data_IF_291194734467
#
_entry.id   IF_291194734467
#
_cell.length_a   1.000
_cell.length_b   1.000
_cell.length_c   1.000
_cell.angle_alpha   90.00
_cell.angle_beta   90.00
_cell.angle_gamma   90.00
#
_symmetry.space_group_name_H-M   'P 1'
#
loop_
_entity.id
_entity.type
_entity.pdbx_description
1 polymer ?
#
# COMPACT_ATOMS: atom_id res chain seq x y z
N UNK A 1 -28.29 -2.85 -10.19
CA UNK A 1 -27.26 -2.30 -9.20
C UNK A 1 -27.14 -0.51 -9.75
N UNK A 2 -28.27 0.43 -9.16
CA UNK A 2 -27.70 1.92 -9.68
C UNK A 2 -26.00 2.55 -9.29
N UNK A 3 -25.40 2.66 -10.37
CA UNK A 3 -24.23 3.39 -9.93
C UNK A 3 -24.38 4.86 -9.11
N UNK A 4 -23.56 4.15 -7.87
CA UNK A 4 -23.47 5.09 -6.82
C UNK A 4 -22.12 5.92 -7.27
N UNK A 5 -22.24 7.44 -7.20
CA UNK A 5 -21.36 8.05 -7.60
C UNK A 5 -20.45 8.70 -6.12
N UNK A 6 -19.50 9.06 -6.43
CA UNK A 6 -18.33 9.69 -5.49
C UNK A 6 -18.63 11.03 -4.90
N UNK A 7 -18.85 11.50 -2.98
CA UNK A 7 -19.53 12.85 -3.28
C UNK A 7 -18.64 13.95 -3.95
N UNK A 8 -19.38 15.03 -4.31
CA UNK A 8 -18.96 16.26 -5.20
C UNK A 8 -18.72 17.28 -4.00
N UNK A 9 -17.24 17.69 -3.91
CA UNK A 9 -17.10 18.15 -2.21
C UNK A 9 -15.55 19.24 -3.31
N UNK A 10 -16.61 20.02 -3.97
CA UNK A 10 -15.37 20.94 -4.83
C UNK A 10 -14.69 22.53 -3.73
N UNK A 11 -15.25 22.69 -2.35
CA UNK A 11 -14.68 23.35 -1.66
C UNK A 11 -14.06 22.59 -0.11
N UNK A 12 -13.50 21.59 -0.80
CA UNK A 12 -12.45 20.73 0.19
C UNK A 12 -11.20 21.32 -0.26
N UNK A 13 -10.64 22.20 1.19
CA UNK A 13 -9.18 22.99 1.01
C UNK A 13 -8.53 21.58 1.10
N UNK A 14 -7.46 21.63 0.02
CA UNK A 14 -6.24 20.38 0.53
C UNK A 14 -5.24 20.98 -0.68
N UNK A 15 -4.02 21.93 0.12
CA UNK A 15 -2.90 22.32 -0.50
C UNK A 15 -2.02 21.63 -1.25
N UNK A 16 -2.19 20.43 -0.47
CA UNK A 16 -1.59 19.26 -0.50
C UNK A 16 -2.14 17.93 0.17
N UNK A 17 -1.76 16.89 -1.10
CA UNK A 17 -2.16 15.71 -0.08
C UNK A 17 -1.75 15.35 1.05
N UNK A 18 -2.06 15.60 2.10
CA UNK A 18 -1.33 15.51 3.40
C UNK A 18 -0.40 14.26 3.52
N UNK A 19 1.38 14.45 4.10
CA UNK A 19 2.00 13.47 3.76
C UNK A 19 1.40 11.98 4.28
N UNK A 20 1.42 10.46 4.20
CA UNK A 20 0.72 9.40 4.78
C UNK A 20 2.22 9.75 6.11
N UNK A 21 3.21 9.87 5.70
CA UNK A 21 4.22 9.85 7.19
C UNK A 21 3.89 10.68 8.28
N UNK A 22 2.99 11.48 7.75
CA UNK A 22 2.46 12.54 8.92
C UNK A 22 1.22 11.89 9.69
N UNK A 23 1.11 10.70 9.39
CA UNK A 23 -0.50 9.71 9.54
C UNK A 23 -0.14 9.08 11.04
N UNK A 24 1.50 8.49 11.13
CA UNK A 24 2.36 7.95 12.24
C UNK A 24 3.05 8.67 12.99
N UNK A 25 3.47 8.71 14.07
CA UNK A 25 4.06 8.96 15.22
C UNK A 25 5.26 8.43 14.29
N UNK A 26 6.27 8.95 14.94
CA UNK A 26 8.09 9.15 14.54
C UNK A 26 8.28 7.59 15.83
N UNK A 27 9.24 6.65 14.89
CA UNK A 27 9.11 5.46 15.70
C UNK A 27 8.41 4.17 15.56
N UNK A 28 6.80 4.23 15.10
CA UNK A 28 5.88 3.54 14.92
C UNK A 28 6.16 2.19 14.54
N UNK A 29 5.99 1.57 14.84
CA UNK A 29 6.28 -0.30 14.18
C UNK A 29 6.34 -0.38 12.95
N UNK A 30 5.16 0.13 12.15
CA UNK A 30 4.82 0.20 10.92
C UNK A 30 6.23 0.66 9.85
N UNK A 31 6.85 0.99 10.44
CA UNK A 31 8.00 1.51 9.76
C UNK A 31 9.41 0.71 9.86
N UNK A 32 9.46 0.36 10.89
CA UNK A 32 10.76 -0.93 11.68
C UNK A 32 10.01 -1.98 10.57
N UNK A 33 8.51 -2.33 10.46
CA UNK A 33 8.61 -3.38 9.73
C UNK A 33 8.62 -3.01 8.22
N UNK A 34 8.88 -2.00 7.68
CA UNK A 34 8.70 -1.82 6.30
C UNK A 34 10.29 -1.50 5.97
N UNK A 35 10.95 -1.00 6.82
CA UNK A 35 12.80 -1.29 6.46
C UNK A 35 13.07 -2.67 6.54
N UNK A 36 12.53 -3.69 7.30
CA UNK A 36 12.72 -5.02 7.23
C UNK A 36 11.95 -5.76 6.14
N UNK A 37 10.84 -5.11 5.90
CA UNK A 37 10.67 -6.07 4.25
C UNK A 37 11.53 -5.47 2.84
N UNK A 38 11.76 -3.89 3.53
CA UNK A 38 12.71 -4.00 2.08
C UNK A 38 14.20 -4.34 2.03
N UNK A 39 14.55 -5.08 3.16
CA UNK A 39 15.76 -5.80 3.24
C UNK A 39 15.81 -7.10 2.49
N UNK A 40 14.51 -7.85 2.48
CA UNK A 40 14.24 -9.30 2.55
C UNK A 40 14.38 -9.57 0.59
N UNK A 41 14.79 -10.58 0.16
CA UNK A 41 15.11 -10.99 -1.15
C UNK A 41 13.13 -11.41 -1.69
N UNK A 42 12.22 -10.89 -2.28
CA UNK A 42 11.48 -11.18 -2.54
C UNK A 42 11.22 -11.61 -3.75
N UNK A 43 12.28 -11.96 -4.43
CA UNK A 43 12.20 -12.13 -6.26
C UNK A 43 11.40 -13.10 -6.18
N UNK A 44 11.83 -14.01 -5.69
CA UNK A 44 10.36 -15.43 -5.86
C UNK A 44 9.18 -15.27 -6.27
N UNK A 45 8.36 -14.11 -5.03
CA UNK A 45 7.52 -13.77 -5.36
C UNK A 45 7.21 -13.05 -6.86
N UNK A 46 8.02 -11.96 -7.15
CA UNK A 46 7.63 -11.30 -8.43
C UNK A 46 7.94 -12.54 -9.56
N UNK A 47 8.44 -13.55 -9.22
CA UNK A 47 8.73 -14.64 -10.35
C UNK A 47 7.13 -15.53 -10.88
N UNK A 48 6.73 -15.43 -9.94
CA UNK A 48 5.34 -16.07 -9.84
C UNK A 48 4.60 -15.64 -10.93
N UNK A 49 4.33 -14.56 -10.73
CA UNK A 49 3.33 -13.23 -11.35
C UNK A 49 4.02 -12.59 -12.73
N UNK A 50 5.80 -13.19 -13.25
CA UNK A 50 6.04 -12.60 -14.43
C UNK A 50 4.96 -13.92 -15.83
N UNK A 51 4.64 -12.69 -16.78
CA UNK A 51 3.37 -13.02 -17.74
C UNK A 51 2.43 -13.08 -17.27
N UNK A 52 1.65 -13.21 -16.16
CA UNK A 52 0.39 -12.49 -15.85
C UNK A 52 -0.12 -11.61 -16.11
N UNK A 53 -0.78 -11.29 -17.34
CA UNK A 53 -1.69 -10.62 -17.59
C UNK A 53 -2.54 -9.10 -17.48
N UNK A 54 -2.66 -7.81 -17.36
CA UNK A 54 -3.28 -6.83 -17.35
C UNK A 54 -4.79 -7.29 -16.57
N UNK A 55 -5.15 -8.37 -16.54
CA UNK A 55 -6.78 -8.47 -16.01
C UNK A 55 -7.09 -8.89 -14.66
N UNK A 56 -6.02 -9.10 -13.61
CA UNK A 56 -5.81 -8.90 -12.49
C UNK A 56 -4.67 -8.26 -12.02
N UNK A 57 -4.60 -7.29 -12.07
CA UNK A 57 -3.39 -6.67 -10.87
C UNK A 57 -3.20 -7.26 -9.76
N UNK A 58 -2.39 -7.74 -9.64
CA UNK A 58 -2.31 -8.37 -7.94
C UNK A 58 -1.81 -7.19 -6.80
N UNK A 59 -1.81 -6.96 -5.74
CA UNK A 59 -1.25 -6.62 -4.21
C UNK A 59 0.32 -6.67 -4.86
N UNK A 60 0.90 -5.51 -4.55
CA UNK A 60 2.90 -6.01 -4.33
C UNK A 60 2.54 -6.82 -3.17
N UNK A 61 3.68 -7.33 -3.12
CA UNK A 61 4.16 -8.57 -2.24
C UNK A 61 4.53 -7.99 -1.41
N UNK A 62 5.63 -6.81 -1.81
CA UNK A 62 6.33 -6.16 -0.54
C UNK A 62 4.69 -5.44 0.37
N UNK A 63 3.73 -4.96 -0.35
CA UNK A 63 2.68 -4.56 0.39
C UNK A 63 1.89 -5.30 1.33
N UNK A 64 1.76 -6.28 0.96
CA UNK A 64 1.27 -7.88 1.22
C UNK A 64 1.98 -8.51 2.42
N UNK A 65 2.98 -8.42 2.48
CA UNK A 65 3.98 -9.23 3.55
C UNK A 65 4.49 -7.59 4.61
N UNK A 66 4.24 -6.68 4.37
CA UNK A 66 4.24 -5.98 5.23
C UNK A 66 2.86 -5.74 5.98
N UNK A 67 1.68 -5.79 5.90
CA UNK A 67 0.36 -5.95 6.26
C UNK A 67 0.76 -7.38 7.41
N UNK A 68 0.91 -8.34 6.65
CA UNK A 68 0.80 -9.73 7.24
C UNK A 68 1.85 -9.90 8.37
N UNK A 69 3.10 -8.94 8.70
CA UNK A 69 4.22 -9.31 9.44
C UNK A 69 3.47 -8.27 10.43
N UNK A 70 2.96 -7.10 10.04
CA UNK A 70 2.33 -6.35 11.31
C UNK A 70 1.17 -6.44 11.87
N UNK A 71 0.19 -7.16 11.24
CA UNK A 71 -0.98 -8.18 12.02
C UNK A 71 -0.83 -9.38 12.32
N UNK A 72 0.20 -9.76 12.47
CA UNK A 72 0.25 -10.74 13.38
C UNK A 72 1.14 -10.79 14.70
#
# INVERSE_FOLDING_TARGET
>A
MGTTFRPYSPDQELLLPPSLNEWLPDGHLAYFVSDVVEELDLSAFYARYEGSGRRNSPFDPRMMLKVLIYAY
#
